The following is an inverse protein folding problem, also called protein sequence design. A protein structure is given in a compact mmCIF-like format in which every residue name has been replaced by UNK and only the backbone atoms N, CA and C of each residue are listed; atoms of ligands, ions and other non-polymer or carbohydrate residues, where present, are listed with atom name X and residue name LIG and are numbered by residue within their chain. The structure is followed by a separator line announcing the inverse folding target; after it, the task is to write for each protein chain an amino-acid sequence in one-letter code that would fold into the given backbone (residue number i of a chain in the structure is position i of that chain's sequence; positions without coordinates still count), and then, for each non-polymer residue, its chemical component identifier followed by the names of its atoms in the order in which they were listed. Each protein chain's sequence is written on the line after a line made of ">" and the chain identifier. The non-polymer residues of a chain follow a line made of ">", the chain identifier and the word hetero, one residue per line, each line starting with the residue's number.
data_IF_783565513118
#
_entry.id   IF_783565513118
#
_cell.length_a   1.000
_cell.length_b   1.000
_cell.length_c   1.000
_cell.angle_alpha   90.00
_cell.angle_beta   90.00
_cell.angle_gamma   90.00
#
_symmetry.space_group_name_H-M   'P 1'
#
loop_
_entity.id
_entity.type
_entity.pdbx_description
1 polymer ?
#
# COMPACT_ATOMS: atom_id res chain seq x y z
N UNK A 1 -16.83 24.62 -5.12
CA UNK A 1 -16.93 23.73 -5.91
C UNK A 1 -16.25 22.84 -5.56
N UNK A 2 -15.55 21.81 -5.13
CA UNK A 2 -14.41 21.07 -4.65
C UNK A 2 -14.18 20.09 -6.01
N UNK A 3 -12.96 20.45 -6.50
CA UNK A 3 -12.48 19.53 -7.17
C UNK A 3 -11.76 18.68 -6.65
N UNK A 4 -13.23 17.72 -6.65
CA UNK A 4 -12.77 15.97 -5.83
C UNK A 4 -11.42 15.43 -6.34
N UNK A 5 -10.31 15.54 -5.89
CA UNK A 5 -9.12 15.06 -5.79
C UNK A 5 -8.86 13.39 -5.86
N UNK A 6 -8.83 12.92 -7.21
CA UNK A 6 -9.07 11.23 -7.29
C UNK A 6 -8.20 10.46 -6.63
N UNK A 7 -8.84 9.24 -5.67
CA UNK A 7 -7.91 8.58 -5.34
C UNK A 7 -7.64 7.38 -6.58
N UNK A 8 -6.28 6.88 -6.95
CA UNK A 8 -6.14 5.57 -7.83
C UNK A 8 -5.27 4.82 -6.59
N UNK A 9 -5.17 3.53 -6.66
CA UNK A 9 -4.22 2.49 -6.57
C UNK A 9 -3.98 2.12 -7.45
N UNK A 10 -2.11 1.85 -7.10
CA UNK A 10 -1.96 0.58 -8.13
C UNK A 10 -0.76 -0.63 -7.07
N UNK A 11 -1.46 -1.82 -7.52
CA UNK A 11 -1.30 -3.25 -7.16
C UNK A 11 0.02 -3.59 -7.69
N UNK A 12 0.82 -4.29 -7.20
CA UNK A 12 1.85 -5.36 -8.07
C UNK A 12 1.70 -6.75 -7.96
N UNK A 13 1.07 -7.41 -8.23
CA UNK A 13 1.27 -9.02 -7.67
C UNK A 13 2.71 -9.56 -8.35
N UNK A 14 3.45 -9.73 -6.90
CA UNK A 14 4.30 -10.99 -7.07
C UNK A 14 4.16 -12.53 -7.13
N UNK A 15 3.51 -13.01 -7.96
CA UNK A 15 2.66 -14.20 -8.33
C UNK A 15 3.96 -15.22 -8.68
N UNK A 16 5.40 -14.68 -8.87
CA UNK A 16 6.25 -16.36 -9.02
C UNK A 16 7.72 -15.37 -8.50
N UNK A 17 8.43 -16.36 -8.28
CA UNK A 17 9.79 -15.71 -7.91
C UNK A 17 10.56 -15.22 -9.16
N UNK A 18 11.62 -14.21 -8.69
CA UNK A 18 12.16 -13.63 -9.59
C UNK A 18 13.44 -13.92 -9.59
N UNK A 19 14.18 -13.44 -10.96
CA UNK A 19 15.24 -14.06 -11.35
C UNK A 19 16.67 -13.08 -10.79
N UNK A 20 18.10 -13.47 -10.75
CA UNK A 20 18.78 -12.57 -10.53
C UNK A 20 19.40 -11.48 -11.45
N UNK A 21 18.81 -11.53 -12.80
CA UNK A 21 18.81 -10.94 -13.96
C UNK A 21 17.62 -9.78 -13.35
N UNK A 22 16.48 -10.28 -13.65
CA UNK A 22 15.09 -9.12 -13.35
C UNK A 22 15.64 -8.30 -12.16
N UNK A 23 16.25 -8.45 -10.94
CA UNK A 23 16.32 -8.06 -9.97
C UNK A 23 17.49 -7.05 -10.22
N UNK A 24 18.58 -7.44 -11.05
CA UNK A 24 19.79 -6.02 -11.64
C UNK A 24 18.87 -5.11 -11.95
N UNK A 25 18.15 -5.50 -13.28
CA UNK A 25 17.42 -4.90 -14.08
C UNK A 25 16.72 -3.69 -13.73
N UNK A 26 15.74 -3.96 -12.25
CA UNK A 26 15.18 -3.58 -11.67
C UNK A 26 16.05 -1.99 -10.78
N UNK A 27 16.62 -2.83 -9.93
CA UNK A 27 18.08 -2.34 -9.26
C UNK A 27 18.44 -1.29 -9.78
N UNK A 28 18.64 -1.16 -10.45
CA UNK A 28 19.61 -0.64 -11.82
C UNK A 28 18.53 0.63 -11.77
N UNK A 29 17.07 0.63 -12.37
CA UNK A 29 16.08 1.60 -13.18
C UNK A 29 16.17 2.35 -11.56
N UNK A 30 15.94 1.96 -10.72
CA UNK A 30 15.67 2.25 -9.46
C UNK A 30 16.91 3.60 -9.34
N UNK A 31 18.13 2.91 -9.21
CA UNK A 31 19.01 3.70 -8.55
C UNK A 31 19.67 4.81 -9.70
N UNK A 32 19.26 4.69 -11.25
CA UNK A 32 19.14 5.45 -12.04
C UNK A 32 18.67 6.62 -12.34
N UNK A 33 17.21 6.65 -12.00
CA UNK A 33 15.67 7.22 -11.57
C UNK A 33 15.70 7.77 -10.97
N UNK A 34 15.24 7.55 -9.37
CA UNK A 34 15.37 8.00 -7.99
C UNK A 34 16.56 7.49 -7.11
N UNK A 35 17.65 8.92 -7.67
CA UNK A 35 18.84 8.68 -6.88
C UNK A 35 19.21 9.17 -5.35
N UNK A 36 17.62 9.12 -5.12
CA UNK A 36 17.11 9.85 -3.20
C UNK A 36 16.99 8.15 -2.80
N UNK A 37 16.17 7.33 -3.66
CA UNK A 37 16.11 6.24 -2.69
C UNK A 37 17.56 5.62 -2.58
N UNK A 38 17.73 4.93 -1.33
CA UNK A 38 18.29 4.06 -1.05
C UNK A 38 18.68 2.99 -0.82
N UNK A 39 18.56 1.74 -1.46
CA UNK A 39 18.09 -0.22 -1.73
C UNK A 39 19.51 -0.11 -1.60
N UNK A 40 20.16 -1.30 -0.17
CA UNK A 40 21.07 -2.04 -0.55
C UNK A 40 20.74 -2.82 -1.58
N UNK A 41 21.63 -3.47 -2.31
CA UNK A 41 22.18 -4.55 -3.30
C UNK A 41 22.10 -5.72 -2.73
N UNK A 42 20.79 -6.27 -2.78
CA UNK A 42 20.64 -7.78 -1.76
C UNK A 42 19.38 -8.51 -2.61
N UNK A 43 19.86 -9.39 -3.77
CA UNK A 43 19.02 -10.19 -4.93
C UNK A 43 18.63 -11.51 -3.77
N UNK A 44 19.07 -11.96 -2.85
CA UNK A 44 18.41 -13.12 -2.18
C UNK A 44 17.45 -12.75 -0.96
N UNK A 45 17.35 -11.54 -0.99
CA UNK A 45 16.33 -10.92 0.01
C UNK A 45 15.06 -10.39 -0.83
N UNK A 46 13.95 -11.36 -0.93
CA UNK A 46 12.37 -10.78 -0.98
C UNK A 46 12.44 -9.66 -0.88
N UNK A 47 12.64 -9.40 0.68
CA UNK A 47 12.14 -7.76 0.79
C UNK A 47 13.08 -6.22 0.69
N UNK A 48 14.64 -7.06 -0.32
CA UNK A 48 14.83 -5.74 -1.13
C UNK A 48 14.44 -5.76 -2.62
N UNK A 49 14.08 -6.62 -2.91
CA UNK A 49 13.02 -6.76 -4.28
C UNK A 49 11.90 -6.50 -4.15
N UNK A 50 10.98 -6.09 -3.27
CA UNK A 50 10.25 -5.86 -2.86
C UNK A 50 9.91 -4.32 -3.19
N UNK A 51 11.15 -3.80 -1.84
CA UNK A 51 11.62 -3.05 -2.11
C UNK A 51 11.94 -1.87 -3.60
N UNK A 52 12.46 -2.69 -4.05
CA UNK A 52 12.92 -2.67 -5.54
C UNK A 52 11.33 -2.01 -6.38
N UNK A 53 10.75 -2.93 -6.68
CA UNK A 53 9.41 -2.91 -7.28
C UNK A 53 8.86 -1.68 -7.26
N UNK A 54 8.18 -1.87 -5.84
CA UNK A 54 7.52 -1.03 -4.87
C UNK A 54 7.88 0.53 -5.28
N UNK A 55 9.41 1.09 -5.63
CA UNK A 55 9.98 2.24 -6.13
C UNK A 55 9.84 2.55 -7.35
N UNK A 56 9.58 1.21 -8.11
CA UNK A 56 9.36 1.80 -9.25
C UNK A 56 8.11 2.05 -10.05
N UNK A 57 6.87 1.95 -9.08
CA UNK A 57 5.58 2.47 -9.21
C UNK A 57 5.15 4.41 -9.25
N UNK A 58 6.07 4.99 -8.84
CA UNK A 58 5.97 6.39 -9.60
C UNK A 58 6.64 6.33 -10.72
N UNK A 59 7.79 5.87 -11.26
CA UNK A 59 8.12 6.23 -12.46
C UNK A 59 7.25 5.32 -13.27
N UNK A 60 6.42 4.57 -13.27
CA UNK A 60 5.59 3.85 -13.81
C UNK A 60 4.17 4.41 -14.47
N UNK A 61 3.68 5.21 -12.99
CA UNK A 61 2.41 6.42 -13.55
C UNK A 61 3.29 7.17 -14.03
N UNK A 62 4.01 8.46 -13.85
CA UNK A 62 4.60 9.10 -14.79
C UNK A 62 5.07 9.07 -16.19
N UNK A 63 5.41 7.39 -16.27
CA UNK A 63 5.41 7.12 -17.98
C UNK A 63 4.13 7.17 -18.86
N UNK A 64 3.24 5.91 -17.72
CA UNK A 64 1.62 6.20 -18.16
C UNK A 64 1.46 7.54 -18.15
N UNK A 65 1.17 8.33 -17.49
CA UNK A 65 1.03 10.46 -17.76
C UNK A 65 1.58 10.48 -18.71
N UNK A 66 2.47 9.62 -19.66
CA UNK A 66 3.02 10.52 -20.55
C UNK A 66 3.87 11.99 -20.29
N UNK A 67 4.23 12.11 -19.25
CA UNK A 67 5.04 12.86 -18.52
C UNK A 67 6.88 12.06 -18.37
N UNK A 68 7.69 12.66 -19.00
CA UNK A 68 9.12 12.26 -19.11
C UNK A 68 9.93 12.70 -17.85
N UNK A 69 10.86 12.05 -17.34
CA UNK A 69 11.74 11.84 -16.01
C UNK A 69 11.95 12.96 -15.86
N UNK A 70 12.28 13.50 -17.13
CA UNK A 70 13.24 15.15 -16.78
C UNK A 70 12.02 16.06 -16.01
N UNK A 71 10.83 16.08 -16.65
CA UNK A 71 9.69 17.34 -15.95
C UNK A 71 9.21 16.39 -15.11
N UNK A 72 9.87 15.87 -14.13
CA UNK A 72 8.95 15.71 -12.88
C UNK A 72 10.25 15.57 -11.88
N UNK A 73 9.90 15.90 -9.82
CA UNK A 73 10.77 15.72 -9.36
C UNK A 73 10.29 15.10 -8.43
N UNK A 74 10.53 14.10 -7.47
CA UNK A 74 10.13 13.38 -6.31
C UNK A 74 10.48 14.37 -4.86
N UNK A 75 10.08 14.19 -4.34
CA UNK A 75 9.81 15.43 -3.21
C UNK A 75 9.26 15.64 -2.03
N UNK A 76 10.35 15.64 -0.42
CA UNK A 76 9.60 15.23 0.38
C UNK A 76 9.57 16.02 1.63
N UNK A 77 8.50 15.79 2.61
CA UNK A 77 8.23 16.92 3.79
C UNK A 77 9.52 16.15 4.76
N UNK A 78 9.67 16.82 5.99
CA UNK A 78 10.31 16.79 7.15
C UNK A 78 9.68 15.61 7.82
N UNK A 79 8.36 15.06 7.61
CA UNK A 79 7.74 13.85 8.33
C UNK A 79 7.88 12.72 6.97
N UNK A 80 8.76 12.96 5.96
CA UNK A 80 9.08 11.87 5.24
C UNK A 80 7.39 11.51 4.04
N UNK A 81 6.80 12.23 3.89
CA UNK A 81 5.79 12.26 3.23
C UNK A 81 6.10 12.63 1.57
N UNK A 82 5.97 11.86 0.93
CA UNK A 82 5.95 12.04 -0.88
C UNK A 82 5.08 12.97 -1.45
N UNK A 83 5.63 13.59 -2.32
CA UNK A 83 4.62 14.34 -3.90
C UNK A 83 5.32 14.79 -5.20
N UNK A 84 5.21 14.38 -5.96
CA UNK A 84 5.66 14.66 -7.55
C UNK A 84 5.19 15.95 -7.84
N UNK A 85 6.10 16.60 -8.29
CA UNK A 85 6.12 17.79 -8.57
C UNK A 85 6.08 17.94 -10.26
N UNK A 86 5.63 18.37 -11.37
CA UNK A 86 5.58 18.48 -12.57
C UNK A 86 6.73 19.92 -12.63
N UNK A 87 7.48 20.31 -13.88
CA UNK A 87 8.13 21.18 -14.45
C UNK A 87 7.09 22.20 -14.97
N UNK A 88 6.96 23.39 -14.76
CA UNK A 88 6.12 23.98 -14.66
C UNK A 88 5.99 24.23 -16.35
N UNK A 89 6.89 24.47 -16.56
CA UNK A 89 7.02 24.59 -18.21
C UNK A 89 5.94 24.71 -19.61
N UNK A 90 5.20 23.66 -19.41
CA UNK A 90 4.08 23.23 -20.33
C UNK A 90 2.51 23.73 -20.14
N UNK A 91 2.61 24.29 -18.58
CA UNK A 91 1.17 24.52 -17.39
C UNK A 91 0.94 25.42 -17.27
N UNK A 92 0.08 26.35 -17.34
CA UNK A 92 -0.81 27.38 -16.88
C UNK A 92 -0.31 27.45 -15.27
N UNK A 93 -0.51 28.70 -14.72
CA UNK A 93 -0.10 28.44 -13.29
C UNK A 93 -1.31 27.94 -12.31
N UNK A 94 -2.03 28.09 -12.79
CA UNK A 94 -3.86 27.86 -11.81
C UNK A 94 -3.46 25.70 -12.14
N UNK A 95 -3.28 25.56 -13.22
CA UNK A 95 -3.36 24.10 -13.53
C UNK A 95 -2.13 23.59 -12.42
N UNK A 96 -0.61 23.79 -12.71
CA UNK A 96 0.14 23.76 -11.94
C UNK A 96 0.81 23.40 -10.26
N UNK A 97 -0.51 24.56 -10.06
CA UNK A 97 -1.04 24.12 -8.58
C UNK A 97 -2.11 22.86 -8.22
N UNK A 98 -2.33 22.89 -9.04
CA UNK A 98 -3.12 21.25 -9.41
C UNK A 98 -2.77 20.02 -9.70
N UNK A 99 -1.56 20.07 -10.15
CA UNK A 99 -0.99 19.34 -10.65
C UNK A 99 -0.14 18.20 -9.94
N UNK A 100 -0.01 18.62 -8.54
CA UNK A 100 1.06 18.08 -7.19
C UNK A 100 0.37 16.81 -7.36
N UNK A 101 0.91 15.30 -7.00
CA UNK A 101 0.48 14.16 -6.87
C UNK A 101 1.24 13.90 -5.57
N UNK A 102 0.54 13.79 -4.50
CA UNK A 102 0.94 12.69 -3.58
C UNK A 102 0.72 11.54 -3.81
N UNK A 103 1.49 10.27 -2.82
CA UNK A 103 1.44 9.43 -2.89
C UNK A 103 1.93 8.48 -1.77
N UNK A 104 1.82 7.19 -1.93
CA UNK A 104 2.51 6.51 -0.69
C UNK A 104 2.62 4.85 -1.05
N UNK A 105 3.27 4.55 -0.69
CA UNK A 105 4.37 3.37 -0.90
C UNK A 105 4.02 2.40 0.04
N UNK A 106 3.84 1.05 -0.34
CA UNK A 106 4.17 -0.23 0.72
C UNK A 106 3.89 -1.20 0.39
N UNK A 107 4.07 -2.33 1.17
CA UNK A 107 4.15 -3.86 0.18
C UNK A 107 4.17 -4.89 1.21
N UNK A 108 3.74 -5.68 1.05
CA UNK A 108 3.00 -6.76 2.40
C UNK A 108 3.44 -7.96 1.61
N UNK A 109 4.31 -8.94 1.75
CA UNK A 109 4.83 -10.22 0.84
C UNK A 109 4.59 -10.84 -0.12
N UNK A 110 3.77 -10.96 -1.11
CA UNK A 110 3.86 -11.10 -2.71
C UNK A 110 2.99 -9.51 -3.28
N UNK A 111 2.70 -8.73 -2.65
CA UNK A 111 1.75 -7.22 -2.82
C UNK A 111 2.44 -6.48 -2.66
N UNK A 112 2.60 -5.46 -3.73
CA UNK A 112 3.48 -4.05 -3.56
C UNK A 112 2.21 -3.22 -3.82
N UNK A 113 2.84 -2.29 -3.35
CA UNK A 113 0.91 -1.07 -3.85
C UNK A 113 1.55 0.13 -4.00
N UNK A 114 0.73 0.89 -4.29
CA UNK A 114 0.73 2.44 -4.70
C UNK A 114 -0.45 2.93 -4.53
N UNK A 115 -0.49 4.11 -3.02
CA UNK A 115 -1.82 4.90 -3.34
C UNK A 115 -1.87 5.99 -3.45
N UNK A 116 -2.21 7.00 -5.03
CA UNK A 116 -2.20 8.15 -5.07
C UNK A 116 -3.10 9.11 -5.25
N UNK A 117 -3.09 10.80 -4.84
CA UNK A 117 -4.07 11.24 -5.33
C UNK A 117 -3.36 12.70 -6.19
N UNK A 118 -4.08 13.49 -6.33
CA UNK A 118 -3.45 14.86 -7.24
C UNK A 118 -4.52 16.02 -6.92
N UNK A 119 -3.35 17.18 -6.96
CA UNK A 119 -4.06 18.39 -6.43
C UNK A 119 -3.26 19.32 -5.99
N UNK A 120 -3.55 20.12 -4.88
CA UNK A 120 -2.91 21.32 -4.26
C UNK A 120 -1.99 20.29 -3.35
N UNK A 121 -0.57 20.52 -3.38
CA UNK A 121 0.31 20.22 -2.45
C UNK A 121 -0.23 19.83 -1.15
N UNK A 122 -1.07 20.81 -0.26
CA UNK A 122 -1.31 20.24 1.07
C UNK A 122 -2.55 19.36 1.23
N UNK A 123 -2.90 19.02 -0.19
CA UNK A 123 -4.37 18.14 -0.10
C UNK A 123 -4.02 16.99 -0.39
N UNK A 124 -2.51 16.34 -0.67
CA UNK A 124 -2.18 15.86 -1.53
C UNK A 124 -1.49 15.00 -0.89
N UNK A 125 -0.14 15.01 0.13
CA UNK A 125 1.08 14.69 1.06
C UNK A 125 0.08 13.65 1.95
N UNK A 126 -1.01 13.93 2.58
CA UNK A 126 -1.94 13.25 3.60
C UNK A 126 -2.65 11.86 2.64
N UNK A 127 -1.75 11.10 2.46
CA UNK A 127 -2.03 9.73 1.78
C UNK A 127 -1.54 8.50 2.39
N UNK A 128 -2.07 7.64 2.80
CA UNK A 128 -1.30 5.90 2.97
C UNK A 128 -1.85 5.42 2.62
N UNK A 129 -1.41 4.24 2.96
CA UNK A 129 -1.69 2.62 2.01
C UNK A 129 -1.35 1.80 3.07
N UNK A 130 -2.55 0.68 3.64
CA UNK A 130 -1.65 -0.41 4.52
C UNK A 130 -2.24 -1.42 3.58
N UNK A 131 -1.71 -2.58 3.80
CA UNK A 131 -1.73 -3.96 3.30
C UNK A 131 -1.13 -4.92 4.74
N UNK A 132 -2.43 -5.77 4.61
CA UNK A 132 -2.41 -7.37 5.31
C UNK A 132 -2.79 -8.20 5.13
N UNK A 133 -1.40 -9.21 4.99
CA UNK A 133 -1.61 -10.65 4.52
C UNK A 133 -2.56 -11.38 5.71
N UNK A 134 -4.36 -11.88 4.92
CA UNK A 134 -4.75 -12.80 5.59
C UNK A 134 -4.20 -14.15 5.92
N UNK A 135 -3.31 -14.47 6.93
CA UNK A 135 -2.85 -15.61 7.00
C UNK A 135 -2.54 -14.84 8.40
N UNK A 136 -2.26 -16.48 9.15
CA UNK A 136 -1.79 -16.64 10.48
C UNK A 136 -0.25 -16.53 10.87
N UNK A 137 0.81 -15.73 11.19
CA UNK A 137 2.28 -15.43 10.87
C UNK A 137 3.00 -15.92 12.44
N UNK A 138 4.01 -16.75 12.39
CA UNK A 138 4.90 -17.63 11.29
C UNK A 138 3.56 -19.02 10.83
N UNK A 139 3.49 -19.75 9.65
CA UNK A 139 2.88 -20.60 9.33
C UNK A 139 2.64 -21.77 10.22
N UNK A 140 1.67 -22.07 10.58
CA UNK A 140 1.05 -23.32 11.67
C UNK A 140 0.66 -22.80 13.09
N UNK A 141 0.74 -21.55 13.14
CA UNK A 141 0.20 -20.83 14.26
C UNK A 141 -1.31 -20.81 13.93
N UNK A 142 -1.66 -20.71 15.42
CA UNK A 142 -3.58 -20.89 14.91
C UNK A 142 -3.96 -19.10 15.43
N UNK A 143 -4.99 -18.96 14.38
CA UNK A 143 -5.70 -17.89 14.62
C UNK A 143 -5.98 -17.27 16.19
N UNK A 144 -5.83 -17.26 17.14
CA UNK A 144 -6.27 -17.17 18.04
C UNK A 144 -4.72 -17.01 19.40
N UNK A 145 -3.88 -17.45 18.68
CA UNK A 145 -2.26 -17.05 19.46
C UNK A 145 -1.31 -15.94 18.64
N UNK A 146 -2.13 -16.06 17.40
CA UNK A 146 -1.48 -14.85 16.61
C UNK A 146 -2.11 -13.34 16.93
N UNK A 147 -3.50 -13.64 17.11
CA UNK A 147 -4.55 -12.34 17.93
C UNK A 147 -4.03 -11.65 19.39
N UNK A 148 -3.71 -13.03 19.88
CA UNK A 148 -2.68 -12.59 21.11
C UNK A 148 -1.82 -12.19 20.88
N UNK A 149 -1.04 -12.61 20.15
CA UNK A 149 0.81 -11.65 19.52
C UNK A 149 0.53 -9.96 19.81
N UNK A 150 -0.51 -9.95 18.61
CA UNK A 150 -0.82 -9.03 18.18
C UNK A 150 -1.81 -7.94 18.90
N UNK A 151 -2.34 -8.37 20.41
CA UNK A 151 -3.03 -7.39 21.03
C UNK A 151 -2.53 -6.27 21.58
N UNK A 152 -0.97 -6.04 21.94
CA UNK A 152 -0.93 -4.47 22.02
C UNK A 152 -0.48 -3.74 21.26
N UNK A 153 -1.68 -4.21 19.84
CA UNK A 153 -1.59 -2.85 18.79
C UNK A 153 -3.08 -2.82 18.74
N UNK A 154 -4.05 -3.49 19.67
CA UNK A 154 -5.55 -3.28 19.49
C UNK A 154 -5.73 -2.96 20.97
N UNK A 155 -6.66 -1.63 20.82
CA UNK A 155 -7.31 -0.89 21.86
C UNK A 155 -8.36 -2.09 22.40
N UNK A 156 -9.18 -1.93 23.73
CA UNK A 156 -10.22 -2.74 24.03
C UNK A 156 -11.23 -2.98 23.50
N UNK A 157 -11.67 -2.19 22.62
CA UNK A 157 -13.13 -1.91 22.29
C UNK A 157 -12.65 -3.12 20.89
N UNK A 158 -11.09 -2.67 20.19
CA UNK A 158 -11.22 -3.53 19.08
C UNK A 158 -11.12 -4.79 19.07
N UNK A 159 -10.92 -5.37 20.26
CA UNK A 159 -10.66 -6.61 20.65
C UNK A 159 -11.75 -7.79 20.92
N UNK A 160 -12.81 -6.44 21.47
CA UNK A 160 -14.00 -7.20 21.23
C UNK A 160 -14.91 -7.54 20.05
N UNK A 161 -14.12 -6.95 19.14
CA UNK A 161 -14.55 -7.00 17.75
C UNK A 161 -13.94 -8.45 17.17
N UNK A 162 -13.43 -9.07 17.89
CA UNK A 162 -12.07 -10.22 17.94
C UNK A 162 -12.78 -11.31 18.51
N UNK A 163 -14.02 -12.15 18.89
CA UNK A 163 -14.14 -12.82 19.88
C UNK A 163 -14.17 -14.19 19.39
N UNK A 164 -14.26 -15.31 19.81
CA UNK A 164 -13.88 -16.95 19.09
C UNK A 164 -15.18 -17.47 18.84
N UNK A 165 -16.17 -16.92 18.95
CA UNK A 165 -17.52 -17.00 18.61
C UNK A 165 -17.37 -16.86 17.19
N UNK A 166 -17.38 -15.68 16.31
CA UNK A 166 -17.17 -15.17 14.61
C UNK A 166 -16.51 -16.86 14.35
N UNK A 167 -15.62 -17.33 15.05
CA UNK A 167 -14.80 -18.20 13.77
C UNK A 167 -13.34 -17.98 13.27
N UNK A 168 -12.59 -18.40 13.48
CA UNK A 168 -11.18 -18.34 13.15
C UNK A 168 -10.99 -17.62 11.87
N UNK A 169 -11.58 -17.44 10.74
CA UNK A 169 -11.44 -16.94 9.37
C UNK A 169 -12.58 -15.78 9.47
N UNK A 170 -13.28 -15.50 10.11
CA UNK A 170 -13.90 -14.11 10.30
C UNK A 170 -12.91 -13.05 11.46
N UNK A 171 -12.79 -13.63 12.69
CA UNK A 171 -11.22 -13.24 13.34
C UNK A 171 -9.96 -12.46 13.01
N UNK A 172 -9.54 -13.26 11.71
CA UNK A 172 -8.61 -13.39 11.17
C UNK A 172 -8.72 -12.19 10.31
N UNK A 173 -9.52 -12.13 9.20
CA UNK A 173 -9.80 -10.92 8.49
C UNK A 173 -10.54 -9.59 9.25
N UNK A 174 -11.29 -9.58 10.08
CA UNK A 174 -11.09 -8.36 11.09
C UNK A 174 -10.18 -7.71 11.66
N UNK A 175 -9.17 -8.52 12.17
CA UNK A 175 -7.70 -8.32 12.45
C UNK A 175 -6.97 -8.04 11.69
N UNK A 176 -6.88 -8.19 10.29
CA UNK A 176 -6.01 -7.70 9.20
C UNK A 176 -6.90 -6.57 8.59
N UNK A 177 -7.81 -6.45 8.94
CA UNK A 177 -8.75 -4.88 8.17
C UNK A 177 -8.26 -3.84 9.86
N UNK A 178 -8.54 -4.14 10.69
CA UNK A 178 -8.33 -2.98 11.89
C UNK A 178 -6.63 -2.72 11.70
N UNK A 179 -5.85 -3.51 11.54
CA UNK A 179 -4.25 -3.47 11.62
C UNK A 179 -3.79 -2.53 9.62
N UNK A 180 -4.75 -3.23 8.34
CA UNK A 180 -4.63 -2.47 7.91
C UNK A 180 -4.97 -1.07 8.45
N UNK A 181 -5.89 -0.76 8.61
CA UNK A 181 -6.81 0.96 8.73
C UNK A 181 -5.79 1.71 9.53
N UNK A 182 -5.33 0.55 10.66
CA UNK A 182 -4.75 1.92 11.49
C UNK A 182 -2.71 1.46 10.87
N UNK A 183 -2.04 1.30 9.75
CA UNK A 183 -0.93 1.12 9.10
C UNK A 183 -1.42 2.17 8.28
N UNK A 184 -2.58 2.28 7.26
CA UNK A 184 -2.40 3.28 6.81
C UNK A 184 -3.11 4.72 6.92
N UNK A 185 -3.42 5.18 8.17
CA UNK A 185 -3.68 6.12 8.66
C UNK A 185 -2.04 6.38 8.89
N UNK A 186 -1.05 5.64 9.78
CA UNK A 186 -0.12 6.11 10.55
C UNK A 186 0.95 6.13 9.03
N UNK A 187 0.81 5.90 8.43
CA UNK A 187 1.14 6.27 6.68
C UNK A 187 0.99 7.55 6.36
N UNK A 188 -0.47 7.60 6.56
CA UNK A 188 -0.86 9.17 5.94
C UNK A 188 -0.59 10.39 6.26
N UNK A 189 -0.25 10.38 8.17
CA UNK A 189 0.18 11.39 8.73
C UNK A 189 1.95 11.30 9.09
N UNK A 190 1.90 10.32 8.14
CA UNK A 190 3.95 10.11 8.14
C UNK A 190 4.52 10.35 9.82
N UNK A 191 4.01 9.10 10.60
CA UNK A 191 4.48 8.82 11.72
C UNK A 191 5.70 7.93 11.34
N UNK A 192 6.30 7.97 12.38
CA UNK A 192 8.12 7.05 12.61
C UNK A 192 7.56 5.83 12.99
N UNK A 193 8.69 4.88 12.39
CA UNK A 193 8.47 3.66 13.09
C UNK A 193 8.59 3.64 14.91
N UNK A 194 7.73 2.71 15.41
CA UNK A 194 7.81 3.05 17.22
C UNK A 194 6.44 3.51 17.75
N UNK A 195 5.90 4.20 16.16
CA UNK A 195 4.61 4.85 16.81
C UNK A 195 4.06 3.39 17.28
N UNK A 196 2.66 3.89 18.70
CA UNK A 196 1.78 2.91 19.41
C UNK A 196 0.69 3.18 18.76
N UNK A 197 0.66 1.62 18.02
CA UNK A 197 -0.77 1.41 17.54
C UNK A 197 -1.88 1.57 18.38
N UNK A 198 -1.98 1.07 19.70
CA UNK A 198 -2.70 1.43 20.51
C UNK A 198 -3.07 2.33 20.82
N UNK A 199 -3.21 3.69 20.50
CA UNK A 199 -3.26 5.32 20.52
C UNK A 199 -4.73 5.01 19.69
N UNK A 200 -4.67 4.35 18.65
CA UNK A 200 -5.37 4.73 17.14
C UNK A 200 -6.75 3.67 17.60
N UNK A 201 -8.34 4.00 17.45
CA UNK A 201 -9.51 3.37 17.54
C UNK A 201 -9.88 2.95 16.62
N UNK A 202 -10.22 1.75 15.60
CA UNK A 202 -10.94 1.70 14.37
C UNK A 202 -12.18 0.99 14.85
N UNK A 203 -13.51 1.49 14.94
CA UNK A 203 -14.86 0.49 15.60
C UNK A 203 -15.50 0.45 13.80
N UNK A 204 -14.75 -0.39 12.93
CA UNK A 204 -15.52 -0.85 11.86
C UNK A 204 -16.98 -1.01 11.12
N UNK A 205 -17.22 -1.91 12.40
CA UNK A 205 -18.94 -1.80 12.19
C UNK A 205 -19.58 -0.46 12.55
N UNK A 206 -19.29 0.35 13.18
CA UNK A 206 -19.45 1.78 13.71
C UNK A 206 -19.26 2.78 12.59
N UNK A 207 -18.18 2.30 12.16
CA UNK A 207 -17.65 3.29 11.00
C UNK A 207 -17.23 4.91 11.48
N UNK A 208 -16.71 4.38 13.02
CA UNK A 208 -15.69 5.33 13.18
C UNK A 208 -14.22 5.31 13.59
N UNK A 209 -13.57 5.87 14.03
CA UNK A 209 -11.68 6.43 14.00
C UNK A 209 -11.87 7.49 15.11
N UNK A 210 -10.79 6.96 16.08
CA UNK A 210 -10.39 7.91 17.12
C UNK A 210 -8.77 7.68 17.10
N UNK A 211 -8.36 8.34 17.48
CA UNK A 211 -6.78 8.65 17.71
C UNK A 211 -6.78 9.32 19.46
N UNK A 212 -6.33 8.66 20.24
CA UNK A 212 -5.96 9.17 22.02
C UNK A 212 -7.49 9.79 22.02
N UNK A 213 -8.51 8.88 21.93
CA UNK A 213 -9.98 9.26 22.22
C UNK A 213 -10.67 10.30 21.48
N UNK A 214 -9.94 11.10 20.51
CA UNK A 214 -10.86 11.92 19.94
C UNK A 214 -10.97 11.54 18.43
N UNK A 215 -11.85 11.93 18.01
CA UNK A 215 -12.40 11.65 16.60
C UNK A 215 -11.45 12.38 15.46
N UNK A 216 -11.05 11.06 14.44
CA UNK A 216 -10.25 11.20 13.22
C UNK A 216 -10.52 11.89 12.01
N UNK A 217 -11.39 13.18 12.51
CA UNK A 217 -12.17 13.76 11.40
C UNK A 217 -11.30 14.42 10.23
N UNK A 218 -12.23 14.20 8.91
CA UNK A 218 -11.50 15.21 7.79
C UNK A 218 -10.68 13.64 7.21
N UNK A 219 -11.31 12.59 7.22
CA UNK A 219 -10.55 11.37 6.45
C UNK A 219 -11.50 10.09 5.72
N UNK A 220 -10.98 9.63 4.70
CA UNK A 220 -11.81 8.85 4.06
C UNK A 220 -11.14 7.44 4.18
N UNK A 221 -11.48 6.66 4.72
CA UNK A 221 -10.95 4.90 4.91
C UNK A 221 -11.58 4.57 3.29
N UNK A 222 -10.82 3.75 2.06
CA UNK A 222 -11.16 3.04 1.65
C UNK A 222 -10.85 1.54 1.50
N UNK A 223 -11.51 0.63 1.81
CA UNK A 223 -11.28 -0.94 2.19
C UNK A 223 -11.54 -1.86 1.28
N UNK A 224 -10.28 -2.80 0.59
CA UNK A 224 -10.99 -3.06 -0.52
C UNK A 224 -9.90 -4.58 0.01
N UNK A 225 -10.34 -5.41 -0.98
CA UNK A 225 -9.63 -6.92 -1.18
C UNK A 225 -8.72 -7.06 -2.13
N UNK A 226 -7.83 -7.94 -1.98
CA UNK A 226 -7.01 -8.07 -3.28
C UNK A 226 -6.91 -9.68 -3.11
N UNK A 227 -7.54 -10.59 -3.89
CA UNK A 227 -6.78 -12.36 -4.15
C UNK A 227 -5.46 -12.76 -5.13
N UNK A 228 -4.75 -13.01 -5.34
CA UNK A 228 -3.36 -13.78 -5.76
C UNK A 228 -3.46 -15.01 -5.57
N UNK A 229 -3.19 -15.52 -7.02
CA UNK A 229 -2.72 -16.86 -7.42
C UNK A 229 -1.16 -16.91 -7.57
N UNK A 230 -0.23 -17.26 -6.51
CA UNK A 230 1.09 -17.32 -6.80
C UNK A 230 1.51 -18.54 -6.41
N UNK A 231 2.52 -18.21 -7.53
CA UNK A 231 3.35 -20.07 -7.69
C UNK A 231 4.82 -20.23 -6.82
N UNK A 232 4.55 -20.63 -5.76
CA UNK A 232 5.29 -21.19 -4.75
C UNK A 232 6.36 -22.31 -5.10
N UNK A 233 7.55 -22.24 -4.89
CA UNK A 233 8.37 -23.09 -4.67
C UNK A 233 8.55 -23.89 -3.28
N UNK A 234 7.66 -24.84 -3.36
CA UNK A 234 7.50 -25.65 -2.16
C UNK A 234 7.77 -26.81 -2.19
N UNK A 235 8.52 -27.63 -1.57
CA UNK A 235 9.01 -28.91 -1.32
C UNK A 235 7.91 -29.38 -0.14
N UNK A 236 6.97 -30.10 -0.46
CA UNK A 236 6.79 -31.32 0.36
C UNK A 236 7.41 -31.94 1.15
N UNK A 237 7.85 -32.46 2.69
CA UNK A 237 8.83 -33.10 3.33
C UNK A 237 8.60 -34.20 2.58
N UNK A 238 9.79 -34.52 1.87
CA UNK A 238 10.60 -36.17 1.33
C UNK A 238 10.34 -35.47 -0.42
N UNK A 239 9.71 -34.73 -1.16
CA UNK A 239 9.84 -34.57 -2.16
C UNK A 239 10.41 -33.80 -3.29
N UNK A 240 10.41 -33.38 -4.47
CA UNK A 240 10.91 -32.61 -5.23
C UNK A 240 10.27 -31.49 -5.45
N UNK A 241 10.80 -30.75 -5.17
CA UNK A 241 10.93 -29.00 -5.65
C UNK A 241 9.63 -29.40 -6.77
N UNK A 242 8.21 -28.15 -6.68
CA UNK A 242 7.23 -28.09 -7.64
C UNK A 242 6.76 -26.67 -7.44
N UNK A 243 6.46 -25.76 -7.92
CA UNK A 243 5.60 -24.85 -8.30
C UNK A 243 4.59 -24.93 -7.97
N UNK A 244 3.62 -24.97 -6.96
CA UNK A 244 2.71 -24.90 -6.10
C UNK A 244 1.87 -23.57 -6.53
N UNK A 245 0.56 -23.70 -7.10
CA UNK A 245 -0.64 -22.37 -6.99
C UNK A 245 -0.66 -22.58 -5.68
N UNK A 246 -0.37 -20.92 -4.95
CA UNK A 246 -1.18 -20.94 -3.62
C UNK A 246 -1.88 -19.72 -3.93
N UNK A 247 -3.50 -19.62 -2.98
CA UNK A 247 -4.49 -18.43 -3.10
C UNK A 247 -3.95 -17.89 -1.89
N UNK A 248 -3.55 -16.12 -2.16
CA UNK A 248 -2.90 -15.70 -1.05
C UNK A 248 -4.33 -14.40 -0.72
N UNK A 249 -4.84 -13.94 0.24
CA UNK A 249 -5.63 -12.74 0.11
C UNK A 249 -5.19 -11.88 0.85
N UNK A 250 -5.63 -10.44 0.62
CA UNK A 250 -5.05 -9.43 0.90
C UNK A 250 -6.03 -8.52 1.30
N UNK A 251 -6.14 -8.10 2.68
CA UNK A 251 -6.73 -6.87 3.47
C UNK A 251 -5.84 -5.45 3.18
N UNK A 252 -6.52 -4.41 2.37
CA UNK A 252 -5.67 -3.57 2.11
C UNK A 252 -6.96 -2.36 2.13
N UNK A 253 -6.21 -0.61 2.42
CA UNK A 253 -7.21 -0.21 2.86
C UNK A 253 -6.24 1.55 2.50
N UNK A 254 -6.47 2.79 2.02
CA UNK A 254 -5.90 3.86 1.79
C UNK A 254 -6.76 4.87 2.43
N UNK A 255 -6.18 5.27 3.15
CA UNK A 255 -6.39 6.57 3.42
C UNK A 255 -5.89 7.83 3.28
N UNK A 256 -7.01 8.81 3.29
CA UNK A 256 -6.72 10.20 2.49
C UNK A 256 -7.21 11.05 3.15
N UNK A 257 -7.11 12.53 3.37
CA UNK A 257 -7.29 13.28 4.23
C UNK A 257 -7.84 14.02 3.31
N UNK A 258 -9.37 14.45 3.08
CA UNK A 258 -10.63 15.48 2.55
C UNK A 258 -10.41 16.56 3.11
N UNK A 259 -10.28 16.78 4.47
CA UNK A 259 -10.77 17.91 5.81
C UNK A 259 -12.41 17.95 5.90
N UNK A 260 -13.16 16.81 5.28
CA UNK A 260 -14.41 17.11 5.56
C UNK A 260 -14.59 17.60 7.34
N UNK A 261 -15.70 17.36 7.86
CA UNK A 261 -16.39 17.79 9.37
C UNK A 261 -16.64 15.80 9.77
N UNK A 262 -16.20 15.07 8.71
CA UNK A 262 -16.66 13.32 9.52
C UNK A 262 -15.45 12.97 8.62
N UNK A 263 -15.13 11.87 9.45
CA UNK A 263 -14.63 10.83 8.73
C UNK A 263 -16.10 9.85 7.84
N UNK A 264 -15.18 9.46 6.65
CA UNK A 264 -15.99 8.24 5.72
C UNK A 264 -14.99 7.03 5.52
N UNK A 265 -16.05 5.63 5.62
CA UNK A 265 -15.62 4.29 5.16
C UNK A 265 -16.24 3.79 3.89
N UNK A 266 -15.50 3.71 2.94
CA UNK A 266 -15.99 2.82 1.55
C UNK A 266 -15.49 1.76 1.35
N UNK A 267 -16.32 0.95 1.44
CA UNK A 267 -16.22 -0.61 1.50
C UNK A 267 -16.24 -0.96 -0.25
N UNK A 268 -15.32 -1.53 -0.81
CA UNK A 268 -15.39 -1.87 -2.02
C UNK A 268 -15.19 -3.47 -2.03
N UNK A 269 -16.20 -4.00 -1.98
CA UNK A 269 -15.87 -5.81 -2.15
C UNK A 269 -16.12 -6.00 -3.33
N UNK A 270 -16.51 -5.94 -4.80
CA UNK A 270 -16.63 -6.42 -5.76
C UNK A 270 -15.44 -5.79 -7.13
N UNK A 271 -14.94 -6.48 -7.40
CA UNK A 271 -14.10 -6.14 -8.90
C UNK A 271 -14.45 -5.16 -9.83
N UNK A 272 -15.51 -5.02 -9.63
CA UNK A 272 -16.32 -3.74 -10.49
C UNK A 272 -16.13 -2.36 -9.86
N UNK A 273 -16.07 -2.64 -8.49
CA UNK A 273 -16.35 -1.25 -7.66
C UNK A 273 -14.68 -0.49 -7.53
N UNK A 274 -13.93 -1.89 -7.90
CA UNK A 274 -12.48 -1.68 -7.87
C UNK A 274 -12.10 -0.74 -9.32
N UNK A 275 -12.39 -1.28 -10.43
CA UNK A 275 -12.30 -1.34 -12.08
C UNK A 275 -11.65 0.42 -11.97
N UNK A 276 -12.31 1.34 -11.27
CA UNK A 276 -12.54 2.67 -11.57
C UNK A 276 -11.20 3.49 -10.99
N UNK A 277 -10.74 2.38 -10.19
CA UNK A 277 -9.69 3.45 -8.90
C UNK A 277 -8.71 2.83 -8.18
N UNK A 278 -8.39 1.44 -8.53
CA UNK A 278 -7.55 0.06 -8.52
C UNK A 278 -7.35 -0.77 -9.26
N UNK A 279 -5.41 -0.01 -10.24
CA UNK A 279 -5.28 -1.12 -11.10
C UNK A 279 -4.49 -2.40 -10.45
N UNK A 280 -4.52 -3.30 -10.78
CA UNK A 280 -3.22 -4.11 -10.98
C UNK A 280 -3.04 -4.87 -12.25
N UNK A 281 -1.56 -5.29 -11.58
CA UNK A 281 -0.72 -5.10 -12.71
C UNK A 281 0.31 -6.22 -11.95
N UNK A 282 1.06 -7.82 -12.75
CA UNK A 282 1.86 -8.70 -12.12
C UNK A 282 3.36 -8.40 -12.55
N UNK A 283 4.32 -9.42 -12.00
CA UNK A 283 5.51 -9.08 -11.98
C UNK A 283 6.07 -8.93 -13.41
N UNK A 284 5.48 -9.72 -14.88
CA UNK A 284 5.81 -9.96 -15.93
C UNK A 284 5.67 -8.47 -16.63
N UNK A 285 3.95 -8.04 -16.75
CA UNK A 285 3.58 -6.38 -17.18
C UNK A 285 4.65 -5.89 -16.82
N UNK A 286 5.43 -5.32 -15.40
CA UNK A 286 5.86 -4.85 -14.83
C UNK A 286 7.71 -4.57 -15.40
N UNK A 287 8.08 -6.13 -15.64
CA UNK A 287 9.60 -6.30 -16.21
C UNK A 287 9.29 -5.82 -17.53
N UNK A 288 8.47 -6.33 -17.97
CA UNK A 288 7.90 -5.61 -19.88
C UNK A 288 8.38 -4.08 -19.53
N UNK A 289 7.87 -3.29 -18.80
CA UNK A 289 7.79 -1.97 -18.97
C UNK A 289 9.31 -1.30 -18.33
N UNK A 290 10.57 -1.80 -17.86
CA UNK A 290 11.54 -1.46 -17.55
C UNK A 290 12.39 -0.63 -18.71
N UNK A 291 12.37 -0.91 -20.14
CA UNK A 291 13.18 -0.48 -20.75
C UNK A 291 12.35 1.07 -21.56
N UNK A 292 11.62 1.12 -20.66
CA UNK A 292 10.52 2.53 -21.14
C UNK A 292 10.90 3.30 -19.91
N UNK A 293 11.25 3.00 -18.75
CA UNK A 293 11.04 3.53 -17.42
C UNK A 293 12.73 4.39 -17.45
N UNK A 294 13.23 4.46 -18.29
CA UNK A 294 14.98 4.79 -18.39
C UNK A 294 14.65 5.91 -19.47
N UNK A 295 13.91 6.15 -20.23
CA UNK A 295 13.55 6.79 -21.35
C UNK A 295 12.69 8.30 -20.90
#
# INVERSE_FOLDING_TARGET
>A
MSSDCPILVWMISLNREYTREEYNACHKVVNDCLPHVKIPYDPPNADSFRQVMTHMLPLLMMRHRRIPRAKWRDCITSNGKHWIEQTPDDMPPEKFLHSMIGYHIAYETSLCGMAMTQGIQRRVVNIGLGIKHVAAEPYGVGVKAYTESLAHKLTSTERTLLTPELGDEVALRRLCTILALKQAYIHAIGQPPGFDWARLEFDVPGQTARGDGHPLQGWEFRIFRASLGVARNVAPPGAQRRDVLVEEQYQCVCAFFRGTKESTFVFNETAKDLENWVQFINIDQMLKVIPKLTA
#
